data_IF_742978388846
#
_entry.id   IF_742978388846
#
_cell.length_a   1.000
_cell.length_b   1.000
_cell.length_c   1.000
_cell.angle_alpha   90.00
_cell.angle_beta   90.00
_cell.angle_gamma   90.00
#
_symmetry.space_group_name_H-M   'P 1'
#
loop_
_entity.id
_entity.type
_entity.pdbx_description
1 polymer ?
#
# COMPACT_ATOMS: atom_id res chain seq x y z
N UNK A 1 19.42 -7.29 -10.77
CA UNK A 1 19.48 -6.21 -11.59
C UNK A 1 20.66 -5.52 -10.98
N UNK A 2 22.32 -5.59 -10.84
CA UNK A 2 22.92 -4.93 -9.87
C UNK A 2 22.65 -3.35 -9.66
N UNK A 3 22.55 -3.28 -7.96
CA UNK A 3 22.19 -2.11 -7.29
C UNK A 3 22.32 -1.43 -7.92
N UNK A 4 21.09 0.12 -7.98
CA UNK A 4 22.14 1.20 -8.33
C UNK A 4 22.98 2.07 -7.78
N UNK A 5 24.01 2.45 -8.26
CA UNK A 5 24.81 2.79 -8.34
C UNK A 5 24.35 4.13 -6.82
N UNK A 6 24.88 4.29 -5.19
CA UNK A 6 24.22 4.94 -4.35
C UNK A 6 23.99 6.55 -5.17
N UNK A 7 22.69 6.93 -5.46
CA UNK A 7 22.70 7.73 -6.39
C UNK A 7 23.07 9.44 -5.25
N UNK A 8 23.31 10.56 -5.93
CA UNK A 8 23.61 11.61 -5.05
C UNK A 8 21.86 12.33 -4.91
N UNK A 9 21.21 11.54 -4.42
CA UNK A 9 19.84 11.78 -3.99
C UNK A 9 19.22 12.76 -2.73
N UNK A 10 20.77 13.42 -2.40
CA UNK A 10 20.59 13.61 -0.95
C UNK A 10 19.59 15.35 -1.24
N UNK A 11 20.13 16.06 -2.52
CA UNK A 11 18.90 16.77 -2.90
C UNK A 11 17.46 16.51 -2.27
N UNK A 12 17.26 15.36 -3.00
CA UNK A 12 16.21 14.84 -2.70
C UNK A 12 15.72 14.65 -1.81
N UNK A 13 16.60 14.03 -0.81
CA UNK A 13 15.82 13.75 0.50
C UNK A 13 15.46 15.01 1.43
N UNK A 14 16.77 15.86 1.19
CA UNK A 14 16.87 16.39 1.94
C UNK A 14 15.40 17.82 1.64
N UNK A 15 15.45 17.78 0.61
CA UNK A 15 13.87 18.81 -0.14
C UNK A 15 12.65 18.10 0.69
N UNK A 16 12.31 16.55 0.47
CA UNK A 16 11.66 15.71 1.03
C UNK A 16 11.24 16.46 2.57
N UNK A 17 12.71 16.31 2.94
CA UNK A 17 12.55 16.24 4.71
C UNK A 17 12.06 17.81 5.35
N UNK A 18 12.73 18.63 4.36
CA UNK A 18 11.95 19.66 4.22
C UNK A 18 10.48 20.47 4.28
N UNK A 19 10.14 19.50 3.11
CA UNK A 19 8.66 19.41 2.59
C UNK A 19 7.57 18.87 3.62
N UNK A 20 8.45 17.36 4.50
CA UNK A 20 7.83 16.96 4.78
C UNK A 20 7.77 17.64 6.39
N UNK A 21 8.07 18.58 6.79
CA UNK A 21 8.17 19.24 8.04
C UNK A 21 7.31 20.17 7.98
N UNK A 22 7.58 21.25 6.90
CA UNK A 22 6.93 22.24 6.79
C UNK A 22 5.15 21.62 6.73
N UNK A 23 5.11 21.17 6.05
CA UNK A 23 3.75 20.30 5.37
C UNK A 23 2.96 19.87 7.01
N UNK A 24 3.69 19.35 7.90
CA UNK A 24 3.14 18.63 9.30
C UNK A 24 3.00 20.02 9.91
N UNK A 25 3.95 20.49 10.20
CA UNK A 25 3.91 21.93 11.17
C UNK A 25 2.62 22.64 10.15
N UNK A 26 2.15 22.98 9.20
CA UNK A 26 0.99 23.29 9.02
C UNK A 26 -0.58 22.01 9.32
N UNK A 27 -0.38 21.02 9.24
CA UNK A 27 -1.47 19.76 9.78
C UNK A 27 -1.78 20.24 11.45
N UNK A 28 -0.60 20.52 11.98
CA UNK A 28 -0.60 20.61 13.69
C UNK A 28 -1.18 22.28 14.23
N UNK A 29 -1.13 22.85 12.97
CA UNK A 29 -1.82 23.93 12.62
C UNK A 29 -3.13 24.32 12.58
N UNK A 30 -3.97 23.13 11.59
CA UNK A 30 -5.11 22.83 11.35
C UNK A 30 -5.59 22.06 12.49
N UNK A 31 -4.88 21.22 13.27
CA UNK A 31 -5.90 20.70 14.74
C UNK A 31 -5.88 21.19 15.82
N UNK A 32 -4.57 22.29 15.71
CA UNK A 32 -5.40 23.64 16.88
C UNK A 32 -6.26 24.39 16.60
N UNK A 33 -6.18 24.70 15.47
CA UNK A 33 -7.33 25.86 15.27
C UNK A 33 -9.13 24.57 15.31
N UNK A 34 -8.77 23.64 14.59
CA UNK A 34 -9.88 22.38 14.83
C UNK A 34 -10.89 22.65 15.90
N UNK A 35 -10.12 21.94 16.95
CA UNK A 35 -9.76 22.28 18.58
C UNK A 35 -10.75 23.51 18.93
N UNK A 36 -10.17 24.54 18.27
CA UNK A 36 -10.99 25.67 19.07
C UNK A 36 -12.04 25.66 18.19
N UNK A 37 -11.87 25.60 17.18
CA UNK A 37 -13.47 25.97 16.26
C UNK A 37 -14.54 24.80 16.25
N UNK A 38 -14.07 23.77 17.71
CA UNK A 38 -15.61 22.76 17.44
C UNK A 38 -16.81 23.76 18.27
N UNK A 39 -16.62 24.82 18.58
CA UNK A 39 -17.65 25.77 18.59
C UNK A 39 -18.30 25.52 18.00
N UNK A 40 -17.93 25.98 16.31
CA UNK A 40 -19.19 26.24 15.36
C UNK A 40 -18.60 25.62 14.11
N UNK A 41 -17.60 24.48 13.41
CA UNK A 41 -17.58 24.00 12.29
C UNK A 41 -17.87 22.38 12.41
N UNK A 42 -17.67 21.59 11.19
CA UNK A 42 -17.75 19.92 10.84
C UNK A 42 -16.30 19.45 10.85
N UNK A 43 -16.11 18.63 11.26
CA UNK A 43 -14.93 17.64 11.16
C UNK A 43 -14.11 17.39 9.83
N UNK A 44 -15.22 17.34 9.01
CA UNK A 44 -15.23 17.15 7.50
C UNK A 44 -14.37 17.96 6.62
N UNK A 45 -14.76 19.45 7.21
CA UNK A 45 -14.40 20.53 6.40
C UNK A 45 -13.15 20.77 6.81
N UNK A 46 -12.47 20.53 7.88
CA UNK A 46 -10.85 20.70 8.37
C UNK A 46 -10.05 19.68 7.72
N UNK A 47 -10.66 18.47 7.88
CA UNK A 47 -9.78 17.73 7.11
C UNK A 47 -9.36 18.25 5.95
N UNK A 48 -10.65 18.19 5.21
CA UNK A 48 -10.31 18.07 3.96
C UNK A 48 -9.75 20.23 3.43
N UNK A 49 -9.90 20.96 4.24
CA UNK A 49 -8.91 21.84 4.49
C UNK A 49 -7.08 21.87 4.53
N UNK A 50 -6.95 21.09 5.66
CA UNK A 50 -5.72 20.67 5.92
C UNK A 50 -4.78 19.63 5.06
N UNK A 51 -5.72 18.87 4.08
CA UNK A 51 -5.15 17.97 3.43
C UNK A 51 -4.74 19.05 1.94
N UNK A 52 -5.70 19.52 1.60
CA UNK A 52 -5.52 20.46 -0.01
C UNK A 52 -4.29 21.38 0.27
N UNK A 53 -4.01 21.77 1.68
CA UNK A 53 -3.15 23.11 1.69
C UNK A 53 -1.77 22.43 2.35
N UNK A 54 -1.61 21.12 2.45
CA UNK A 54 -0.54 20.18 2.97
C UNK A 54 -0.33 19.69 1.00
N UNK A 55 -1.15 19.47 0.38
CA UNK A 55 -0.64 18.73 -0.54
C UNK A 55 0.20 20.04 -1.67
N UNK A 56 -0.86 21.13 -1.74
CA UNK A 56 -0.12 22.04 -2.90
C UNK A 56 1.00 22.38 -2.10
N UNK A 57 1.29 22.66 -0.61
CA UNK A 57 2.93 22.75 -0.25
C UNK A 57 3.91 21.75 -0.90
N UNK A 58 3.53 20.57 -0.82
CA UNK A 58 4.48 19.45 -1.16
C UNK A 58 4.41 19.58 -2.52
N UNK A 59 3.58 19.63 -3.33
CA UNK A 59 3.07 19.76 -4.79
C UNK A 59 4.18 20.42 -5.45
N UNK A 60 4.00 22.14 -5.03
CA UNK A 60 4.67 23.19 -5.37
C UNK A 60 6.32 23.08 -5.16
N UNK A 61 6.77 22.82 -3.93
CA UNK A 61 7.75 22.47 -3.32
C UNK A 61 8.66 21.70 -4.38
N UNK A 62 8.02 20.38 -4.78
CA UNK A 62 8.39 19.15 -5.25
C UNK A 62 8.64 19.70 -7.07
N UNK A 63 7.94 20.20 -7.55
CA UNK A 63 8.13 20.58 -8.72
C UNK A 63 8.59 21.66 -8.97
N UNK A 64 8.88 22.94 -8.16
CA UNK A 64 9.75 23.51 -8.21
C UNK A 64 11.03 23.17 -7.75
N UNK A 65 11.81 22.22 -6.83
CA UNK A 65 12.67 21.75 -6.93
C UNK A 65 13.36 20.56 -8.21
N UNK A 66 12.45 19.84 -8.48
CA UNK A 66 12.43 18.59 -9.73
C UNK A 66 11.36 19.12 -10.85
N UNK A 67 11.44 19.91 -12.01
CA UNK A 67 10.58 20.12 -12.61
C UNK A 67 10.37 18.96 -13.75
N UNK A 68 11.47 17.89 -14.06
CA UNK A 68 11.61 17.26 -14.79
C UNK A 68 10.97 16.06 -14.04
N UNK A 69 10.73 15.34 -13.18
CA UNK A 69 9.83 14.20 -12.52
C UNK A 69 8.34 14.73 -12.63
N UNK A 70 8.34 13.15 -12.41
CA UNK A 70 6.26 12.98 -12.46
C UNK A 70 5.97 13.05 -10.95
N UNK A 71 4.53 13.65 -10.91
CA UNK A 71 4.29 13.83 -9.65
C UNK A 71 3.02 12.54 -9.30
N UNK A 72 1.92 12.22 -8.78
CA UNK A 72 1.32 11.32 -8.42
C UNK A 72 0.98 11.88 -6.77
N UNK A 73 0.07 12.07 -6.52
CA UNK A 73 -0.65 12.94 -4.85
C UNK A 73 -2.47 12.09 -4.38
N UNK A 74 -1.91 11.46 -3.71
CA UNK A 74 -3.45 11.32 -3.27
C UNK A 74 -4.99 12.08 -3.48
N UNK A 75 -4.51 13.72 -3.37
CA UNK A 75 -5.41 14.51 -3.28
C UNK A 75 -5.19 15.72 -4.49
N UNK A 76 -4.75 14.84 -5.56
CA UNK A 76 -4.17 15.71 -6.91
C UNK A 76 -5.08 14.88 -7.69
N UNK A 77 -6.11 15.03 -8.50
CA UNK A 77 -6.98 14.61 -9.54
C UNK A 77 -5.27 13.90 -10.88
N UNK A 78 -5.87 12.81 -10.48
CA UNK A 78 -4.90 11.81 -11.86
C UNK A 78 -5.88 12.33 -13.41
N UNK A 79 -6.04 13.43 -13.86
CA UNK A 79 -6.60 13.88 -14.47
C UNK A 79 -5.69 12.94 -15.77
N UNK A 80 -6.79 13.03 -17.38
CA UNK A 80 -5.90 12.09 -18.26
C UNK A 80 -4.68 12.61 -19.20
N UNK A 81 -4.44 13.90 -18.16
CA UNK A 81 -3.54 14.96 -18.94
C UNK A 81 -2.20 14.78 -18.03
N UNK A 82 -2.59 14.82 -16.37
CA UNK A 82 -1.72 14.51 -15.43
C UNK A 82 -1.13 13.05 -15.57
N UNK A 83 -1.99 12.28 -15.47
CA UNK A 83 -1.60 10.64 -16.04
C UNK A 83 -0.56 10.22 -17.15
N UNK A 84 -1.01 10.83 -18.17
CA UNK A 84 0.08 11.05 -19.25
C UNK A 84 1.24 11.82 -19.16
N UNK A 85 0.94 12.66 -18.27
CA UNK A 85 2.83 13.58 -17.90
C UNK A 85 3.38 12.60 -17.10
N UNK A 86 2.79 11.98 -15.59
CA UNK A 86 3.42 11.05 -14.78
C UNK A 86 4.04 10.13 -15.32
N UNK A 87 3.44 8.93 -16.05
CA UNK A 87 3.13 7.78 -16.59
C UNK A 87 4.93 8.17 -17.51
N UNK A 88 4.77 8.97 -18.69
CA UNK A 88 5.97 9.49 -19.47
C UNK A 88 7.27 9.83 -18.71
N UNK A 89 7.10 9.65 -17.19
CA UNK A 89 8.39 9.73 -16.59
C UNK A 89 8.63 8.87 -15.90
N UNK A 90 10.53 8.97 -15.49
CA UNK A 90 11.00 8.16 -15.20
C UNK A 90 11.08 7.75 -13.46
N UNK A 91 11.40 9.35 -13.33
CA UNK A 91 11.23 9.39 -11.97
C UNK A 91 10.10 9.85 -11.21
N UNK A 92 9.46 9.80 -10.24
CA UNK A 92 7.94 9.92 -10.07
C UNK A 92 7.79 10.03 -8.58
N UNK A 93 7.46 11.28 -7.98
CA UNK A 93 7.54 11.73 -6.64
C UNK A 93 5.92 11.08 -6.17
N UNK A 94 5.81 10.40 -5.30
CA UNK A 94 4.74 10.10 -4.99
C UNK A 94 4.18 10.21 -3.35
N UNK A 95 2.92 11.07 -3.28
CA UNK A 95 2.77 12.15 -1.91
C UNK A 95 1.32 11.14 -1.39
N UNK A 96 1.44 11.29 0.38
CA UNK A 96 0.05 11.10 0.31
C UNK A 96 0.33 12.31 1.95
N UNK A 97 -0.48 13.46 1.73
CA UNK A 97 0.11 14.59 2.27
C UNK A 97 -0.52 14.55 4.31
N UNK A 98 -1.61 13.24 4.14
CA UNK A 98 -1.99 12.80 5.40
C UNK A 98 -2.77 11.40 5.67
N UNK A 99 -1.68 10.83 5.47
CA UNK A 99 -1.94 8.66 5.88
C UNK A 99 -2.31 8.74 7.31
N UNK A 100 -3.41 8.13 7.30
CA UNK A 100 -3.97 8.12 8.31
C UNK A 100 -4.81 9.42 8.53
N UNK A 101 -5.75 9.64 8.01
CA UNK A 101 -6.91 10.98 8.32
C UNK A 101 -7.60 10.28 9.04
N UNK A 102 -8.23 9.30 9.28
CA UNK A 102 -8.97 8.81 10.67
C UNK A 102 -8.49 9.39 12.15
N UNK A 103 -7.16 9.00 12.03
CA UNK A 103 -6.18 9.18 13.37
C UNK A 103 -6.16 10.89 13.42
N UNK A 104 -5.87 11.76 11.97
CA UNK A 104 -5.91 13.20 12.14
C UNK A 104 -6.84 13.60 12.22
N UNK A 105 -8.40 13.47 12.08
CA UNK A 105 -9.81 13.80 12.55
C UNK A 105 -9.81 13.03 14.22
N UNK A 106 -9.15 12.38 14.56
CA UNK A 106 -9.00 12.01 15.85
C UNK A 106 -8.30 12.96 16.96
N UNK A 107 -7.46 13.77 16.06
CA UNK A 107 -6.02 14.06 17.25
C UNK A 107 -5.18 13.00 17.87
N UNK A 108 -5.07 12.14 16.96
CA UNK A 108 -4.55 11.03 18.04
C UNK A 108 -2.91 11.04 17.25
N UNK A 109 -1.77 10.16 17.51
CA UNK A 109 0.01 10.71 17.08
C UNK A 109 0.02 9.37 16.28
N UNK A 110 -1.33 8.89 15.09
CA UNK A 110 -0.68 7.77 14.38
C UNK A 110 -1.04 8.60 13.09
N UNK A 111 -0.80 9.79 12.91
CA UNK A 111 -1.23 10.00 11.31
C UNK A 111 0.21 10.59 10.90
N UNK A 112 0.58 10.81 9.46
CA UNK A 112 1.57 11.04 8.83
C UNK A 112 1.49 11.75 7.49
N UNK A 113 2.54 12.57 7.18
CA UNK A 113 3.13 13.22 5.62
C UNK A 113 3.95 12.31 5.29
N UNK A 114 3.53 11.38 3.92
CA UNK A 114 4.55 10.11 3.38
C UNK A 114 4.78 11.19 1.79
N UNK A 115 6.18 10.57 1.93
CA UNK A 115 6.80 11.26 0.80
C UNK A 115 7.37 10.40 -0.40
N UNK A 116 7.46 10.14 -1.43
CA UNK A 116 7.80 8.45 -1.97
C UNK A 116 8.74 9.24 -3.05
N UNK A 117 10.23 8.67 -3.40
CA UNK A 117 10.64 8.78 -4.52
C UNK A 117 10.77 7.09 -5.61
N UNK A 118 9.67 6.86 -6.48
CA UNK A 118 10.38 6.14 -7.39
C UNK A 118 11.09 6.38 -8.85
N UNK A 119 12.05 5.57 -8.94
CA UNK A 119 12.63 5.38 -10.27
C UNK A 119 12.36 4.42 -11.08
N UNK A 120 12.19 4.19 -12.32
CA UNK A 120 12.04 3.05 -13.23
C UNK A 120 10.70 2.35 -12.40
N UNK A 121 9.99 2.33 -12.15
CA UNK A 121 9.04 1.92 -11.12
C UNK A 121 9.33 1.37 -9.69
N UNK A 122 10.74 1.98 -9.43
CA UNK A 122 11.22 0.87 -8.13
C UNK A 122 11.28 1.78 -6.53
N UNK A 123 10.59 1.78 -5.94
CA UNK A 123 10.97 2.62 -4.98
C UNK A 123 12.64 2.95 -4.35
N UNK A 124 12.89 4.10 -4.47
CA UNK A 124 14.58 4.30 -3.98
C UNK A 124 14.53 5.38 -2.90
N UNK A 125 13.69 6.18 -2.57
CA UNK A 125 13.73 7.00 -1.54
C UNK A 125 12.71 7.66 -1.25
N UNK A 126 12.49 7.59 0.74
CA UNK A 126 11.25 7.92 1.51
C UNK A 126 11.51 8.42 2.81
N UNK A 127 10.30 9.87 2.99
CA UNK A 127 10.15 10.59 4.30
C UNK A 127 9.11 10.23 4.46
N UNK A 128 8.68 9.84 5.58
CA UNK A 128 7.67 9.54 6.61
C UNK A 128 7.83 10.44 8.15
N UNK A 129 6.78 11.56 7.73
CA UNK A 129 7.09 12.44 8.87
C UNK A 129 5.85 12.35 10.00
N UNK A 130 5.99 11.70 11.65
CA UNK A 130 4.59 11.66 12.44
C UNK A 130 4.52 13.25 12.83
N UNK A 131 3.85 14.05 12.85
CA UNK A 131 4.27 15.24 12.90
C UNK A 131 3.45 15.54 14.66
N UNK A 132 2.84 14.63 14.99
CA UNK A 132 1.90 15.20 16.82
C UNK A 132 2.77 14.17 17.21
N UNK A 133 3.68 12.91 17.19
CA UNK A 133 4.97 12.73 17.99
C UNK A 133 6.47 13.19 17.76
N UNK A 134 6.04 13.99 16.97
CA UNK A 134 7.41 14.59 16.02
C UNK A 134 8.66 13.44 15.22
N UNK A 135 8.17 11.91 14.99
CA UNK A 135 8.97 11.33 14.29
C UNK A 135 8.78 11.43 12.90
N UNK A 136 10.60 11.63 12.63
CA UNK A 136 10.90 11.77 11.32
C UNK A 136 11.76 10.59 10.59
N UNK A 137 11.40 9.75 9.65
CA UNK A 137 12.01 8.54 9.24
C UNK A 137 12.54 9.24 7.73
N UNK A 138 13.34 9.39 7.67
CA UNK A 138 14.10 9.18 5.85
C UNK A 138 14.87 8.18 5.52
N UNK A 139 15.16 7.95 4.39
CA UNK A 139 16.44 6.91 4.17
C UNK A 139 16.38 6.83 2.67
N UNK A 140 16.98 6.38 1.98
CA UNK A 140 17.62 5.89 0.25
C UNK A 140 17.88 4.56 0.41
N UNK A 141 17.28 3.75 -0.79
CA UNK A 141 18.14 2.36 -0.70
C UNK A 141 19.30 2.34 -1.23
N UNK A 142 20.12 1.79 -0.48
CA UNK A 142 21.61 1.56 -0.62
C UNK A 142 21.95 2.43 0.51
N UNK A 143 21.69 3.63 1.22
CA UNK A 143 22.47 4.33 2.14
C UNK A 143 21.77 4.14 3.30
N UNK A 144 20.50 3.37 3.94
CA UNK A 144 20.23 3.15 5.10
C UNK A 144 18.99 4.44 5.11
N UNK A 145 18.35 4.31 6.55
CA UNK A 145 17.48 4.95 7.36
C UNK A 145 17.99 5.82 8.38
N UNK A 146 17.35 6.55 8.54
CA UNK A 146 17.62 7.67 9.84
C UNK A 146 16.29 8.08 10.90
N UNK A 147 16.17 7.99 12.00
CA UNK A 147 14.90 8.54 12.42
C UNK A 147 15.38 9.60 13.54
N UNK A 148 15.28 10.63 13.00
CA UNK A 148 15.12 12.17 13.65
C UNK A 148 16.75 12.60 13.70
N UNK A 149 17.27 12.27 12.29
CA UNK A 149 18.52 12.57 11.72
C UNK A 149 19.52 12.11 12.72
N UNK A 150 19.20 10.72 13.23
CA UNK A 150 19.97 9.76 13.52
C UNK A 150 20.12 8.38 13.12
N UNK A 151 21.39 8.18 12.40
CA UNK A 151 21.55 6.87 11.91
C UNK A 151 20.57 5.66 12.82
N UNK A 152 19.74 4.47 11.99
CA UNK A 152 19.45 3.42 12.49
C UNK A 152 20.22 2.76 12.13
N UNK A 153 20.53 1.80 13.13
CA UNK A 153 20.68 0.49 13.07
C UNK A 153 20.04 -0.73 13.29
N UNK A 154 19.22 -1.57 12.93
CA UNK A 154 18.87 -2.86 13.35
C UNK A 154 18.86 -3.62 13.49
N UNK A 155 19.13 -4.75 14.96
CA UNK A 155 19.21 -6.02 14.74
C UNK A 155 18.40 -7.10 14.08
N UNK A 156 19.16 -8.20 13.93
CA UNK A 156 18.27 -9.67 13.65
C UNK A 156 17.46 -10.07 14.48
N UNK A 157 15.68 -10.24 14.43
CA UNK A 157 15.17 -10.94 15.56
C UNK A 157 14.89 -12.20 15.13
N UNK A 158 15.09 -12.98 15.84
CA UNK A 158 14.62 -14.48 15.70
C UNK A 158 13.32 -15.22 15.60
N UNK A 159 12.45 -14.28 15.80
CA UNK A 159 11.01 -14.49 16.47
C UNK A 159 10.40 -15.71 16.71
N UNK A 160 11.26 -15.69 18.54
CA UNK A 160 11.02 -17.00 19.18
C UNK A 160 10.07 -17.06 20.28
N UNK A 161 9.32 -17.86 20.96
CA UNK A 161 8.23 -18.11 21.69
C UNK A 161 8.38 -17.36 22.92
N UNK A 162 9.14 -16.63 23.33
CA UNK A 162 9.84 -15.99 24.11
C UNK A 162 10.20 -14.35 23.82
N UNK A 163 10.16 -14.64 22.15
CA UNK A 163 9.83 -12.84 21.61
C UNK A 163 9.58 -12.96 20.66
N UNK A 164 8.49 -13.23 20.34
CA UNK A 164 7.53 -13.33 18.99
C UNK A 164 8.62 -11.66 18.34
N UNK A 165 8.08 -12.25 17.08
CA UNK A 165 7.88 -10.79 15.91
C UNK A 165 6.38 -10.24 16.15
N UNK A 166 7.16 -8.84 16.29
CA UNK A 166 5.88 -7.68 16.25
C UNK A 166 5.29 -7.48 15.11
N UNK A 167 3.67 -7.28 14.85
CA UNK A 167 2.99 -7.38 13.26
C UNK A 167 2.21 -6.20 14.14
N UNK A 168 2.74 -5.09 12.94
CA UNK A 168 1.63 -3.76 13.21
C UNK A 168 0.67 -3.74 11.91
N UNK A 169 -0.46 -3.88 12.57
CA UNK A 169 -2.03 -4.13 11.83
C UNK A 169 -2.64 -2.76 11.96
N UNK A 170 -3.84 -2.84 11.28
CA UNK A 170 -4.81 -1.44 11.07
C UNK A 170 -5.52 -2.29 12.32
N UNK A 171 -6.17 -1.48 13.17
CA UNK A 171 -7.41 -1.45 14.24
C UNK A 171 -8.77 -1.74 13.48
N UNK A 172 -8.54 -1.71 12.30
CA UNK A 172 -10.07 -1.68 11.59
C UNK A 172 -9.63 -3.21 10.95
N UNK A 173 -8.67 -3.29 10.43
CA UNK A 173 -8.60 -4.75 10.14
C UNK A 173 -8.42 -6.28 10.74
N UNK A 174 -7.98 -5.69 12.15
CA UNK A 174 -8.15 -6.42 13.56
C UNK A 174 -9.25 -7.02 13.96
N UNK A 175 -10.04 -6.17 13.71
CA UNK A 175 -11.57 -5.58 14.16
C UNK A 175 -12.84 -6.73 13.25
N UNK A 176 -12.08 -6.57 12.12
CA UNK A 176 -13.09 -7.17 10.80
C UNK A 176 -12.99 -8.74 10.88
N UNK A 177 -12.01 -9.11 10.52
CA UNK A 177 -11.27 -10.54 9.92
C UNK A 177 -10.46 -10.86 11.27
N UNK A 178 -9.32 -10.36 11.07
CA UNK A 178 -7.98 -11.08 11.69
C UNK A 178 -8.25 -11.58 13.39
N UNK A 179 -9.18 -10.99 14.19
CA UNK A 179 -9.31 -11.41 15.59
C UNK A 179 -10.07 -12.85 15.82
N UNK A 180 -10.12 -13.26 14.72
CA UNK A 180 -10.89 -15.05 14.72
C UNK A 180 -9.30 -15.87 14.32
N UNK A 181 -8.14 -14.99 13.80
CA UNK A 181 -7.29 -15.91 13.54
C UNK A 181 -6.32 -15.71 15.11
N UNK A 182 -6.05 -16.71 15.87
CA UNK A 182 -4.58 -16.70 16.17
C UNK A 182 -3.50 -16.47 16.03
N UNK A 183 -2.66 -15.31 15.55
CA UNK A 183 -1.49 -14.91 14.85
C UNK A 183 -0.81 -14.15 15.94
N UNK A 184 -0.17 -13.94 16.43
CA UNK A 184 0.67 -13.96 17.90
C UNK A 184 1.09 -12.41 17.41
N UNK A 185 1.55 -11.67 18.34
CA UNK A 185 2.20 -10.40 17.83
C UNK A 185 1.28 -9.37 17.15
N UNK A 186 0.53 -9.16 17.35
CA UNK A 186 -0.38 -8.34 16.31
C UNK A 186 -0.54 -6.89 17.47
N UNK A 187 0.06 -6.01 16.91
CA UNK A 187 -0.05 -4.42 17.69
C UNK A 187 -0.95 -3.38 16.56
N UNK A 188 -1.95 -3.04 17.00
CA UNK A 188 -3.19 -1.83 16.07
C UNK A 188 -2.53 -1.04 16.54
N UNK A 189 -1.81 -0.24 14.50
CA UNK A 189 -1.18 0.95 14.41
C UNK A 189 -1.93 1.38 13.69
N UNK A 190 -2.39 2.91 13.35
CA UNK A 190 -3.10 3.55 12.37
C UNK A 190 -2.38 3.23 10.92
N UNK A 191 -1.65 4.56 10.68
CA UNK A 191 -0.66 4.96 9.63
C UNK A 191 -0.23 3.94 8.29
N UNK A 192 -0.26 3.59 7.35
CA UNK A 192 0.69 2.28 6.85
C UNK A 192 2.01 2.88 7.00
N UNK A 193 1.77 3.74 6.11
CA UNK A 193 3.42 4.86 6.14
C UNK A 193 3.85 4.66 7.17
N UNK A 194 3.33 4.87 8.34
CA UNK A 194 4.15 4.94 9.96
C UNK A 194 4.32 3.53 9.96
N UNK A 195 3.73 2.53 9.99
CA UNK A 195 3.79 1.34 10.33
C UNK A 195 5.25 0.80 9.74
N UNK A 196 5.31 1.01 7.92
CA UNK A 196 6.52 0.60 7.35
C UNK A 196 7.65 1.36 7.62
N UNK A 197 7.47 2.71 8.29
CA UNK A 197 8.25 3.48 8.79
C UNK A 197 9.14 2.85 10.33
N UNK A 198 8.25 2.64 11.35
CA UNK A 198 8.55 1.77 12.44
C UNK A 198 8.84 0.59 12.23
N UNK A 199 8.61 0.17 10.71
CA UNK A 199 9.18 -1.69 10.88
C UNK A 199 10.53 -1.28 9.97
N UNK A 200 10.95 -0.09 9.39
CA UNK A 200 12.29 0.16 8.90
C UNK A 200 13.08 0.63 9.98
N UNK A 201 12.95 0.86 11.32
CA UNK A 201 13.59 1.61 12.20
C UNK A 201 13.85 0.72 13.50
N UNK A 202 13.05 -0.43 13.33
CA UNK A 202 12.94 -1.89 14.03
C UNK A 202 12.41 -1.73 15.15
N UNK A 203 11.08 -0.97 15.04
CA UNK A 203 10.05 -0.99 16.42
C UNK A 203 9.05 -1.50 16.20
N UNK A 204 8.90 -2.18 14.71
CA UNK A 204 7.87 -3.04 14.83
C UNK A 204 8.51 -4.48 13.75
N UNK A 205 8.24 -5.63 13.69
CA UNK A 205 9.04 -6.50 12.34
C UNK A 205 8.29 -6.98 11.03
N UNK A 206 6.80 -6.55 11.37
CA UNK A 206 5.90 -7.06 10.02
C UNK A 206 4.76 -6.49 10.14
N UNK A 207 4.29 -6.51 8.53
CA UNK A 207 3.11 -5.72 8.44
C UNK A 207 2.08 -6.61 7.38
N UNK A 208 0.71 -6.38 7.51
CA UNK A 208 -0.26 -6.71 5.89
C UNK A 208 -1.15 -6.36 6.34
N UNK A 209 -1.93 -6.09 4.89
CA UNK A 209 -2.86 -5.81 4.68
C UNK A 209 -3.65 -6.98 3.94
N UNK A 210 -4.82 -7.37 3.99
CA UNK A 210 -6.09 -7.93 2.37
C UNK A 210 -6.98 -6.81 2.33
N UNK A 211 -7.27 -5.52 3.11
CA UNK A 211 -7.43 -4.43 2.05
C UNK A 211 -6.67 -3.94 1.39
N UNK A 212 -6.98 -2.87 -0.11
CA UNK A 212 -6.85 -2.47 -0.85
C UNK A 212 -5.70 -0.94 -0.15
N UNK A 213 -4.63 -1.27 -0.91
CA UNK A 213 -3.82 0.41 -0.58
C UNK A 213 -3.39 1.18 -1.60
N UNK A 214 -3.48 2.04 -1.84
CA UNK A 214 -2.39 3.02 -3.05
C UNK A 214 -1.14 3.18 -3.24
N UNK A 215 -0.43 3.81 -3.77
CA UNK A 215 0.90 3.97 -4.02
C UNK A 215 1.52 4.92 -3.15
N UNK A 216 0.51 6.06 -2.98
CA UNK A 216 0.73 7.02 -2.05
C UNK A 216 0.60 6.44 -1.02
N UNK A 217 0.29 5.98 -0.37
CA UNK A 217 0.07 4.74 1.06
C UNK A 217 1.25 3.62 1.40
N UNK A 218 1.98 3.69 0.78
CA UNK A 218 2.71 2.92 0.81
C UNK A 218 4.63 3.15 0.08
N UNK A 219 4.75 3.94 -0.56
CA UNK A 219 6.01 4.23 -1.84
C UNK A 219 7.04 4.58 -1.01
N UNK A 220 6.43 5.56 0.08
CA UNK A 220 7.75 6.06 1.02
C UNK A 220 8.06 5.14 1.93
N UNK A 221 7.07 4.47 2.33
CA UNK A 221 7.36 3.44 3.51
C UNK A 221 8.25 2.15 2.97
N UNK A 222 7.80 2.06 1.68
CA UNK A 222 8.41 0.82 1.49
C UNK A 222 10.00 1.24 0.85
N UNK A 223 10.53 2.31 0.46
CA UNK A 223 11.50 2.79 0.42
C UNK A 223 12.69 2.81 1.49
N UNK A 224 12.05 3.22 2.74
CA UNK A 224 12.26 3.19 3.79
C UNK A 224 12.37 1.68 4.54
N UNK A 225 11.65 0.79 4.55
CA UNK A 225 11.84 -0.53 4.67
C UNK A 225 12.80 -1.10 3.57
N UNK A 226 13.40 -0.90 2.43
CA UNK A 226 13.94 -1.85 1.68
C UNK A 226 15.19 -0.80 1.86
N UNK A 227 15.63 0.33 2.31
CA UNK A 227 17.29 1.16 2.58
C UNK A 227 17.41 0.18 4.12
N UNK A 228 16.76 -0.38 5.02
CA UNK A 228 16.85 -0.84 6.13
C UNK A 228 16.78 -2.57 6.02
N UNK A 229 17.15 -3.23 4.58
CA UNK A 229 17.05 -4.31 4.04
C UNK A 229 15.81 -5.26 4.54
N UNK A 230 14.50 -4.86 4.51
CA UNK A 230 12.95 -5.40 4.45
C UNK A 230 12.60 -5.20 3.31
N UNK A 231 11.45 -5.85 3.01
CA UNK A 231 11.16 -5.49 1.49
C UNK A 231 9.36 -6.08 1.61
N UNK A 232 8.45 -5.30 0.91
CA UNK A 232 7.33 -5.37 0.50
C UNK A 232 6.25 -5.77 -0.33
N UNK A 233 5.91 -7.03 -0.20
CA UNK A 233 5.23 -7.66 -1.46
C UNK A 233 3.43 -7.18 -1.46
N UNK A 234 3.21 -7.29 -2.52
CA UNK A 234 1.51 -8.14 -3.10
C UNK A 234 1.15 -9.25 -2.15
N UNK A 235 0.43 -9.35 -1.62
CA UNK A 235 0.07 -10.47 -1.09
C UNK A 235 -0.39 -11.92 -1.80
N UNK A 236 -0.37 -11.58 -3.35
CA UNK A 236 -0.16 -12.93 -4.42
C UNK A 236 1.26 -13.66 -4.46
N UNK A 237 2.00 -12.67 -4.21
CA UNK A 237 3.27 -12.90 -4.16
C UNK A 237 4.40 -12.27 -5.19
N UNK A 238 3.66 -11.10 -6.06
CA UNK A 238 4.26 -10.33 -6.75
C UNK A 238 4.72 -9.08 -6.41
N UNK A 239 5.83 -8.88 -6.72
CA UNK A 239 6.61 -7.66 -6.52
C UNK A 239 5.89 -6.17 -6.60
N UNK A 240 5.62 -5.04 -5.45
CA UNK A 240 5.31 -3.56 -6.04
C UNK A 240 5.88 -2.89 -6.63
N UNK A 241 5.21 -2.15 -7.68
CA UNK A 241 5.92 -1.69 -8.91
C UNK A 241 5.18 -0.13 -9.04
N UNK A 242 5.70 1.38 -8.78
CA UNK A 242 4.94 2.28 -8.64
C UNK A 242 4.91 3.09 -10.22
N UNK A 243 4.48 3.92 -10.11
CA UNK A 243 4.37 4.90 -11.63
C UNK A 243 3.17 4.14 -12.22
N UNK A 244 1.77 2.93 -11.78
CA UNK A 244 1.33 2.91 -12.63
C UNK A 244 -0.13 3.26 -13.00
N UNK A 245 -0.93 2.79 -13.87
CA UNK A 245 -1.93 3.90 -14.79
C UNK A 245 -3.14 3.60 -13.49
N UNK A 246 -3.13 2.25 -12.97
CA UNK A 246 -3.91 2.48 -12.10
C UNK A 246 -3.22 2.25 -10.55
N UNK A 247 -3.30 3.23 -9.76
CA UNK A 247 -1.88 3.03 -9.09
C UNK A 247 -2.66 3.02 -7.66
N UNK A 248 -3.48 1.51 -7.66
CA UNK A 248 -4.04 0.88 -6.41
C UNK A 248 -3.57 -0.74 -6.72
N UNK A 249 -3.53 -1.44 -5.41
CA UNK A 249 -3.21 -2.57 -5.06
C UNK A 249 -3.92 -2.65 -4.59
N UNK A 250 -4.68 -3.50 -5.43
CA UNK A 250 -6.26 -4.36 -4.58
C UNK A 250 -6.06 -5.64 -4.36
N UNK A 251 -5.11 -6.33 -4.25
CA UNK A 251 -4.76 -7.65 -3.61
C UNK A 251 -4.18 -7.59 -2.31
N UNK A 252 -4.46 -6.09 -1.47
CA UNK A 252 -3.28 -6.53 -0.56
C UNK A 252 -2.12 -6.38 -0.24
N UNK A 253 -1.68 -6.16 0.68
CA UNK A 253 0.24 -6.66 0.82
C UNK A 253 0.62 -7.03 2.03
N UNK A 254 2.30 -7.71 1.86
CA UNK A 254 2.83 -8.12 2.90
C UNK A 254 4.14 -7.76 3.28
N UNK A 255 4.42 -6.97 4.50
CA UNK A 255 5.72 -6.57 4.39
C UNK A 255 6.71 -7.10 5.58
N UNK A 256 7.92 -6.33 5.62
CA UNK A 256 8.47 -6.68 6.96
C UNK A 256 10.02 -6.70 7.07
N UNK A 257 11.08 -7.12 7.58
CA UNK A 257 11.96 -7.60 7.37
C UNK A 257 12.43 -9.24 7.15
N UNK A 258 13.15 -9.38 6.71
CA UNK A 258 13.57 -10.68 5.93
C UNK A 258 12.86 -11.99 6.64
N UNK A 259 13.32 -12.03 8.10
CA UNK A 259 13.02 -13.20 8.87
C UNK A 259 11.66 -13.32 8.81
N UNK A 260 10.74 -11.90 9.29
CA UNK A 260 9.80 -11.34 10.31
C UNK A 260 8.46 -11.65 8.57
N UNK A 261 8.96 -11.23 7.44
CA UNK A 261 8.40 -11.28 6.24
C UNK A 261 8.27 -12.82 6.30
N UNK A 262 9.13 -13.59 5.82
CA UNK A 262 9.17 -15.03 5.81
C UNK A 262 8.07 -15.74 6.75
N UNK A 263 8.76 -15.68 7.90
CA UNK A 263 7.71 -16.08 9.16
C UNK A 263 5.92 -15.81 8.66
N UNK A 264 5.41 -14.28 9.05
CA UNK A 264 4.61 -13.65 8.95
C UNK A 264 3.49 -14.37 7.44
N UNK A 265 4.30 -14.50 6.20
CA UNK A 265 3.93 -15.11 5.20
C UNK A 265 3.41 -16.77 5.52
N UNK A 266 4.35 -17.17 6.02
CA UNK A 266 4.22 -18.73 6.31
C UNK A 266 3.10 -19.18 7.38
N UNK A 267 2.66 -18.16 8.45
CA UNK A 267 1.60 -17.52 9.41
C UNK A 267 0.68 -17.75 8.85
N UNK A 268 0.35 -16.76 7.61
CA UNK A 268 -0.72 -16.40 6.97
C UNK A 268 -1.33 -17.54 5.69
N UNK A 269 -0.26 -18.30 5.32
CA UNK A 269 -0.72 -19.76 4.53
C UNK A 269 -1.36 -20.57 5.54
N UNK A 270 -0.75 -20.98 6.42
CA UNK A 270 -1.02 -21.87 7.76
C UNK A 270 -2.38 -21.42 8.59
N UNK A 271 -2.91 -20.38 8.55
CA UNK A 271 -4.35 -20.01 8.47
C UNK A 271 -5.10 -20.06 7.41
N UNK A 272 -4.81 -20.39 6.40
CA UNK A 272 -5.59 -20.55 5.47
C UNK A 272 -6.22 -18.98 4.89
N UNK A 273 -5.73 -17.81 4.96
CA UNK A 273 -5.97 -16.38 5.09
C UNK A 273 -6.36 -16.29 3.36
N UNK A 274 -7.44 -15.81 3.05
CA UNK A 274 -7.88 -15.61 1.16
C UNK A 274 -7.15 -14.77 0.93
N UNK A 275 -6.42 -15.42 -0.29
CA UNK A 275 -5.33 -14.48 -1.47
C UNK A 275 -5.72 -14.36 -2.53
N UNK A 276 -5.63 -13.21 -3.08
CA UNK A 276 -6.70 -13.11 -4.51
C UNK A 276 -5.55 -13.00 -5.35
N UNK A 277 -5.90 -13.21 -6.73
CA UNK A 277 -4.82 -13.60 -7.83
C UNK A 277 -6.01 -12.69 -8.97
N UNK A 278 -5.62 -11.28 -9.57
CA UNK A 278 -6.34 -11.01 -10.58
C UNK A 278 -5.71 -11.12 -11.73
N UNK A 279 -5.84 -11.38 -12.81
CA UNK A 279 -5.33 -11.88 -14.18
C UNK A 279 -4.40 -13.10 -13.85
N UNK A 280 -4.66 -14.17 -13.17
CA UNK A 280 -3.89 -15.20 -13.09
C UNK A 280 -3.55 -15.86 -13.98
N UNK A 281 -2.26 -15.86 -13.79
CA UNK A 281 -1.36 -16.68 -15.35
C UNK A 281 -1.26 -18.47 -14.76
N UNK A 282 -0.77 -19.02 -15.93
CA UNK A 282 -1.35 -20.51 -15.59
C UNK A 282 0.61 -21.40 -14.94
N UNK A 283 1.73 -19.95 -14.89
CA UNK A 283 2.69 -20.40 -14.39
C UNK A 283 2.66 -20.02 -13.00
N UNK A 284 1.99 -19.38 -12.57
CA UNK A 284 1.81 -18.90 -11.07
C UNK A 284 1.24 -20.24 -10.56
N UNK A 285 1.90 -20.32 -9.30
CA UNK A 285 2.29 -21.18 -8.41
C UNK A 285 0.46 -21.58 -7.79
N UNK A 286 -0.25 -20.46 -7.50
CA UNK A 286 -1.86 -20.22 -7.63
C UNK A 286 -2.82 -20.82 -8.39
N UNK A 287 -2.23 -21.08 -10.04
CA UNK A 287 -2.96 -21.96 -10.60
C UNK A 287 -3.53 -23.53 -10.46
N UNK A 288 -2.00 -23.96 -9.24
CA UNK A 288 -2.56 -25.27 -8.87
C UNK A 288 -4.11 -25.22 -7.83
N UNK A 289 -4.23 -24.38 -7.40
CA UNK A 289 -5.57 -24.11 -6.13
C UNK A 289 -6.52 -24.64 -7.56
N UNK A 290 -6.50 -24.40 -8.93
CA UNK A 290 -7.87 -24.50 -9.56
C UNK A 290 -8.23 -26.23 -9.49
N UNK A 291 -9.30 -26.37 -9.59
CA UNK A 291 -9.59 -27.78 -9.98
C UNK A 291 -9.00 -28.56 -11.24
N UNK A 292 -8.63 -29.15 -11.14
CA UNK A 292 -8.30 -29.89 -12.61
C UNK A 292 -8.53 -30.22 -13.85
N UNK A 293 -10.05 -30.10 -13.75
CA UNK A 293 -11.14 -29.82 -14.75
C UNK A 293 -10.77 -28.08 -15.27
N UNK A 294 -10.98 -27.18 -14.09
CA UNK A 294 -10.87 -25.67 -14.71
C UNK A 294 -9.45 -25.46 -15.45
N UNK A 295 -8.21 -25.90 -14.93
CA UNK A 295 -6.82 -25.59 -15.25
C UNK A 295 -6.49 -26.54 -16.68
N UNK A 296 -7.76 -27.23 -17.11
CA UNK A 296 -7.19 -28.06 -18.68
C UNK A 296 -8.58 -27.02 -19.33
N UNK A 297 -9.45 -26.33 -18.86
CA UNK A 297 -10.58 -25.54 -19.71
C UNK A 297 -10.12 -23.66 -19.75
N UNK A 298 -9.81 -23.52 -18.41
CA UNK A 298 -8.71 -22.36 -18.78
C UNK A 298 -7.41 -22.05 -19.30
N UNK A 299 -6.63 -22.73 -19.35
CA UNK A 299 -5.21 -22.67 -20.05
C UNK A 299 -5.44 -21.52 -21.42
N UNK A 300 -4.25 -21.18 -21.05
CA UNK A 300 -4.07 -20.00 -22.13
C UNK A 300 -5.16 -18.01 -22.31
N UNK A 301 -6.06 -19.04 -20.75
CA UNK A 301 -7.36 -17.71 -20.47
C UNK A 301 -6.60 -16.23 -20.07
N UNK A 302 -6.91 -14.98 -20.34
CA UNK A 302 -5.70 -13.87 -19.99
C UNK A 302 -7.00 -13.47 -18.63
N UNK A 303 -8.17 -13.72 -18.28
CA UNK A 303 -9.01 -13.14 -17.59
C UNK A 303 -9.27 -14.20 -16.25
N UNK A 304 -8.27 -15.12 -15.79
CA UNK A 304 -8.76 -15.88 -14.48
C UNK A 304 -8.44 -15.39 -13.92
N UNK A 305 -9.13 -14.98 -12.81
CA UNK A 305 -9.04 -14.60 -11.46
C UNK A 305 -10.03 -14.97 -10.22
N UNK A 306 -8.93 -15.81 -9.30
CA UNK A 306 -9.13 -16.61 -8.04
C UNK A 306 -8.90 -15.92 -6.80
N UNK A 307 -10.16 -16.26 -6.07
CA UNK A 307 -9.62 -16.24 -4.71
C UNK A 307 -9.56 -17.51 -4.05
N UNK A 308 -8.85 -17.83 -3.53
CA UNK A 308 -8.17 -18.93 -2.65
C UNK A 308 -7.32 -18.79 -1.10
N UNK A 309 -7.42 -20.00 -0.67
CA UNK A 309 -7.15 -20.09 0.61
C UNK A 309 -6.93 -22.24 1.17
N UNK A 310 -6.19 -21.83 1.84
CA UNK A 310 -5.93 -23.15 2.07
C UNK A 310 -5.79 -24.47 1.23
N UNK A 311 -5.00 -23.82 0.06
CA UNK A 311 -4.60 -24.88 -1.11
C UNK A 311 -6.02 -25.00 -1.79
N UNK A 312 -6.99 -24.11 -1.65
CA UNK A 312 -8.34 -24.40 -2.34
C UNK A 312 -8.47 -23.21 -3.25
N UNK A 313 -9.63 -23.45 -4.16
CA UNK A 313 -10.10 -22.14 -4.84
C UNK A 313 -11.58 -22.20 -3.69
N UNK A 314 -11.19 -20.59 -3.31
CA UNK A 314 -12.69 -20.43 -2.57
C UNK A 314 -13.45 -19.33 -3.45
N UNK A 315 -12.76 -18.54 -4.48
CA UNK A 315 -13.86 -18.08 -5.95
C UNK A 315 -13.19 -17.96 -6.88
N UNK A 316 -13.81 -18.19 -7.99
CA UNK A 316 -13.78 -17.94 -9.42
C UNK A 316 -14.39 -17.10 -10.30
N UNK A 317 -13.93 -16.26 -10.47
CA UNK A 317 -14.15 -14.91 -11.77
C UNK A 317 -13.86 -15.26 -12.62
N UNK A 318 -14.02 -15.72 -14.02
CA UNK A 318 -13.55 -15.32 -15.66
C UNK A 318 -13.88 -14.47 -16.19
N UNK A 319 -13.76 -13.25 -16.89
CA UNK A 319 -13.30 -12.18 -17.62
C UNK A 319 -13.12 -12.27 -19.19
N UNK A 320 -13.58 -11.82 -20.01
CA UNK A 320 -13.14 -11.57 -21.44
C UNK A 320 -12.33 -10.29 -20.70
N UNK A 321 -11.20 -9.82 -21.08
CA UNK A 321 -10.91 -8.45 -20.72
C UNK A 321 -10.51 -7.77 -21.89
N UNK A 322 -11.38 -7.76 -23.42
CA UNK A 322 -11.57 -6.56 -23.89
C UNK A 322 -12.63 -6.28 -23.65
N UNK A 323 -14.04 -7.06 -23.51
CA UNK A 323 -14.95 -6.66 -23.32
C UNK A 323 -15.53 -6.40 -21.68
N UNK A 324 -14.39 -6.79 -21.14
CA UNK A 324 -15.52 -6.93 -19.76
C UNK A 324 -16.94 -7.65 -19.48
N UNK A 325 -16.58 -8.51 -20.15
CA UNK A 325 -17.99 -9.19 -19.89
C UNK A 325 -17.89 -10.75 -18.99
N UNK A 326 -18.22 -11.11 -17.99
CA UNK A 326 -18.39 -12.01 -17.16
C UNK A 326 -18.11 -13.14 -17.85
N UNK A 327 -17.69 -14.26 -18.41
CA UNK A 327 -17.56 -15.55 -18.98
C UNK A 327 -18.10 -16.70 -17.87
N UNK A 328 -17.57 -16.72 -16.63
CA UNK A 328 -18.00 -17.53 -15.50
C UNK A 328 -17.48 -17.46 -13.76
N UNK A 329 -18.57 -17.45 -12.96
CA UNK A 329 -18.29 -16.74 -11.89
C UNK A 329 -18.74 -17.71 -11.02
N UNK A 330 -17.88 -18.04 -10.17
CA UNK A 330 -18.24 -19.76 -9.48
C UNK A 330 -18.00 -19.46 -7.38
N UNK A 331 -18.21 -20.41 -6.84
CA UNK A 331 -17.56 -20.64 -5.26
C UNK A 331 -18.75 -19.67 -4.17
N UNK A 332 -18.35 -19.92 -3.07
CA UNK A 332 -18.80 -19.18 -2.01
C UNK A 332 -19.34 -17.86 -2.06
N UNK A 333 -20.44 -17.52 -1.89
CA UNK A 333 -21.23 -15.84 -2.27
C UNK A 333 -19.99 -14.81 -1.68
N UNK A 334 -19.62 -15.30 -0.29
CA UNK A 334 -18.89 -14.11 -0.01
C UNK A 334 -17.66 -13.77 -0.53
N UNK A 335 -16.84 -14.82 -0.92
CA UNK A 335 -15.57 -14.82 -1.65
C UNK A 335 -15.66 -14.37 -3.17
N UNK A 336 -16.90 -14.65 -3.75
CA UNK A 336 -17.02 -13.98 -5.47
C UNK A 336 -17.52 -12.95 -4.77
N UNK A 337 -18.32 -12.39 -3.90
CA UNK A 337 -18.56 -10.76 -4.32
C UNK A 337 -17.15 -10.13 -3.52
N UNK A 338 -16.72 -10.70 -2.77
CA UNK A 338 -15.32 -9.94 -2.46
C UNK A 338 -14.15 -9.72 -3.83
N UNK A 339 -13.69 -10.93 -4.54
CA UNK A 339 -13.47 -11.10 -5.29
C UNK A 339 -13.78 -10.08 -6.84
N UNK A 340 -15.23 -10.32 -7.35
CA UNK A 340 -15.60 -9.30 -8.15
C UNK A 340 -15.78 -7.94 -8.13
N UNK A 341 -15.44 -7.21 -6.46
CA UNK A 341 -15.39 -6.12 -6.33
C UNK A 341 -14.24 -5.82 -6.27
N UNK A 342 -13.09 -6.20 -6.34
CA UNK A 342 -11.80 -6.50 -6.64
C UNK A 342 -10.97 -6.26 -7.93
N UNK A 343 -11.85 -7.12 -8.48
CA UNK A 343 -11.74 -7.01 -10.57
C UNK A 343 -12.18 -5.54 -10.71
N UNK A 344 -13.31 -4.96 -10.46
CA UNK A 344 -14.07 -4.41 -10.61
C UNK A 344 -13.42 -2.75 -10.40
N UNK A 345 -12.94 -3.05 -9.19
CA UNK A 345 -11.68 -1.82 -8.85
C UNK A 345 -10.36 -1.81 -10.17
N UNK A 346 -9.78 -2.88 -10.13
CA UNK A 346 -8.86 -3.24 -11.15
C UNK A 346 -9.06 -2.89 -12.69
N UNK A 347 -9.97 -3.24 -12.93
CA UNK A 347 -10.48 -2.72 -14.60
C UNK A 347 -11.65 -2.24 -14.92
N UNK A 348 -12.23 -1.74 -13.92
CA UNK A 348 -13.70 -1.10 -14.16
C UNK A 348 -14.93 -1.65 -14.22
N UNK A 349 -16.02 -1.14 -14.39
CA UNK A 349 -17.34 -1.98 -14.59
C UNK A 349 -17.32 -3.15 -15.14
N UNK A 350 -17.89 -4.46 -15.12
CA UNK A 350 -18.53 -5.44 -15.36
C UNK A 350 -19.54 -5.35 -16.32
N UNK A 351 -19.51 -6.21 -17.17
CA UNK A 351 -20.56 -6.92 -18.17
C UNK A 351 -21.03 -8.12 -17.74
N UNK A 352 -22.86 -8.14 -17.51
CA UNK A 352 -23.14 -9.57 -17.66
C UNK A 352 -23.24 -10.01 -19.13
N UNK A 353 -23.22 -11.43 -19.18
CA UNK A 353 -23.62 -12.01 -20.55
C UNK A 353 -25.00 -11.35 -20.85
N UNK A 354 -25.44 -11.44 -22.00
CA UNK A 354 -26.57 -10.75 -22.77
C UNK A 354 -27.22 -12.12 -22.28
N UNK A 355 -28.37 -12.31 -21.17
CA UNK A 355 -28.88 -13.26 -21.32
C UNK A 355 -29.44 -13.98 -22.50
N UNK A 356 -28.93 -15.03 -23.10
CA UNK A 356 -29.78 -15.32 -24.05
C UNK A 356 -31.06 -15.77 -24.15
N UNK A 357 -32.19 -15.60 -25.06
CA UNK A 357 -33.31 -15.96 -25.10
C UNK A 357 -33.77 -16.96 -23.85
N UNK A 358 -34.07 -17.27 -23.33
CA UNK A 358 -34.83 -18.19 -22.46
C UNK A 358 -36.06 -18.85 -23.26
N UNK A 359 -35.29 -20.07 -24.30
CA UNK A 359 -35.94 -21.04 -24.88
C UNK A 359 -37.54 -21.59 -24.16
N UNK A 360 -38.65 -20.98 -24.84
CA UNK A 360 -39.88 -21.30 -24.02
C UNK A 360 -40.48 -22.41 -24.46
#
# INVERSE_FOLDING_TARGET
>A
MPPLPPAKLQQELDTAIQLAREAGALLLSHLARGLIVEYKTSAEDTVTAADREASALIVAGLKAAFPGDGLLSEEETDSPENKAERLGRERVWIVDPIDGTNDFVKGTADFSVSIGLAVGGEPVLGVVFAPASGELFAGMVGAGVTKNGERISVSTRSGGTNDPFIVAISGTEYKRELHLHDLPGMKPSGSIALKLARIAAGEADATFTMSPRSEWDIAAGHALLRASGGDLLRRDGLPIRYNQPSPHIEQGIVGGRPEALAWLTAELAARALPTAHLGLEESALAWATLPGADQAALAGHLGVNVRHGGGQTLALLVVDPATRTVERAEGDAFHLSRLTRDVVRAIGALNEQPHGPHGG
#
